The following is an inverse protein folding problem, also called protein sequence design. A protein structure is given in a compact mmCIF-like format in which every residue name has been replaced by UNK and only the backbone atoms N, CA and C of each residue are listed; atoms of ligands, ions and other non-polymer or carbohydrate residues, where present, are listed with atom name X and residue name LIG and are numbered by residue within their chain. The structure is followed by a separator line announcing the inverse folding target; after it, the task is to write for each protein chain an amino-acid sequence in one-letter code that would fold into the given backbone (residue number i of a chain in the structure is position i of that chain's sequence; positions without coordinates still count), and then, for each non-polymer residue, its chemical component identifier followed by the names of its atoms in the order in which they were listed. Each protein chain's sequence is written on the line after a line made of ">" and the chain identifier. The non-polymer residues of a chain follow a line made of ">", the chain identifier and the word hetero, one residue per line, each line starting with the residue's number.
data_IF_989958275412
#
_entry.id   IF_989958275412
#
_cell.length_a   1.000
_cell.length_b   1.000
_cell.length_c   1.000
_cell.angle_alpha   90.00
_cell.angle_beta   90.00
_cell.angle_gamma   90.00
#
_symmetry.space_group_name_H-M   'P 1'
#
loop_
_entity.id
_entity.type
_entity.pdbx_description
1 polymer ?
#
# COMPACT_ATOMS: atom_id res chain seq x y z
N UNK A 1 -39.32 21.91 25.17
CA UNK A 1 -39.09 22.25 24.06
C UNK A 1 -37.66 21.41 24.21
N UNK A 2 -37.49 20.10 23.17
CA UNK A 2 -36.56 19.39 22.69
C UNK A 2 -35.44 19.48 21.83
N UNK A 3 -33.80 19.18 22.09
CA UNK A 3 -33.77 19.11 21.11
C UNK A 3 -32.15 17.96 21.47
N UNK A 4 -32.82 16.98 21.58
CA UNK A 4 -31.15 15.51 21.40
C UNK A 4 -31.32 15.50 20.09
N UNK A 5 -29.74 15.37 19.93
CA UNK A 5 -29.02 15.38 18.81
C UNK A 5 -27.38 15.87 18.67
N UNK A 6 -26.40 15.02 18.66
CA UNK A 6 -26.58 13.90 17.77
C UNK A 6 -25.28 12.92 18.24
N UNK A 7 -25.45 11.89 18.73
CA UNK A 7 -24.55 10.61 18.61
C UNK A 7 -24.62 10.08 17.42
N UNK A 8 -23.65 10.29 16.22
CA UNK A 8 -23.91 10.28 14.70
C UNK A 8 -22.06 9.94 14.28
N UNK A 9 -21.33 9.32 14.77
CA UNK A 9 -20.55 8.74 14.01
C UNK A 9 -19.89 7.35 15.05
N UNK A 10 -20.45 6.36 14.12
CA UNK A 10 -19.55 5.11 14.90
C UNK A 10 -20.35 3.58 14.00
N UNK A 11 -21.07 3.53 13.30
CA UNK A 11 -21.98 2.47 12.58
C UNK A 11 -21.39 1.43 11.69
N UNK A 12 -20.05 2.26 10.60
CA UNK A 12 -19.59 1.44 9.48
C UNK A 12 -18.48 0.54 10.20
N UNK A 13 -18.17 0.97 11.24
CA UNK A 13 -16.86 -0.17 11.30
C UNK A 13 -16.64 -1.14 12.26
N UNK A 14 -17.59 -1.40 12.67
CA UNK A 14 -18.00 -2.62 13.56
C UNK A 14 -18.25 -3.81 13.11
N UNK A 15 -18.82 -4.13 11.90
CA UNK A 15 -19.38 -5.32 10.76
C UNK A 15 -17.34 -5.11 10.23
N UNK A 16 -17.42 -4.99 9.72
CA UNK A 16 -15.96 -4.66 9.10
C UNK A 16 -14.93 -5.64 9.65
N UNK A 17 -14.40 -5.32 11.08
CA UNK A 17 -13.80 -6.00 11.81
C UNK A 17 -14.05 -7.55 12.06
N UNK A 18 -15.03 -8.21 12.03
CA UNK A 18 -15.25 -9.63 12.35
C UNK A 18 -15.09 -10.32 10.44
N UNK A 19 -15.45 -8.86 9.57
CA UNK A 19 -14.69 -10.22 8.15
C UNK A 19 -13.78 -10.07 7.84
N UNK A 20 -12.71 -8.51 8.31
CA UNK A 20 -11.40 -8.73 7.99
C UNK A 20 -10.44 -10.00 8.99
N UNK A 21 -10.92 -9.84 10.23
CA UNK A 21 -10.60 -11.03 11.13
C UNK A 21 -10.91 -12.85 10.27
N UNK A 22 -11.97 -12.71 9.46
CA UNK A 22 -12.50 -14.09 8.88
C UNK A 22 -11.78 -14.07 7.48
N UNK A 23 -11.44 -12.93 6.71
CA UNK A 23 -9.95 -13.28 5.77
C UNK A 23 -9.10 -13.51 6.30
N UNK A 24 -8.31 -13.06 7.33
CA UNK A 24 -6.84 -13.25 7.72
C UNK A 24 -7.35 -14.55 8.05
N UNK A 25 -7.85 -15.28 8.56
CA UNK A 25 -7.90 -17.07 9.11
C UNK A 25 -8.03 -17.56 7.63
N UNK A 26 -8.81 -17.18 6.38
CA UNK A 26 -8.65 -17.76 5.65
C UNK A 26 -7.17 -17.68 4.39
N UNK A 27 -6.36 -16.20 4.54
CA UNK A 27 -5.36 -16.21 4.36
C UNK A 27 -4.26 -16.90 4.92
N UNK A 28 -4.53 -17.32 6.12
CA UNK A 28 -3.10 -17.90 6.80
C UNK A 28 -3.93 -19.70 6.65
N UNK A 29 -5.13 -20.09 6.60
CA UNK A 29 -4.98 -21.36 6.33
C UNK A 29 -4.11 -21.42 4.56
N UNK A 30 -4.99 -20.74 3.81
CA UNK A 30 -4.59 -20.76 2.67
C UNK A 30 -2.75 -20.85 2.40
N UNK A 31 -1.94 -19.63 3.05
CA UNK A 31 -0.54 -20.03 2.84
C UNK A 31 -0.43 -21.20 3.91
N UNK A 32 -0.94 -21.77 4.63
CA UNK A 32 -0.53 -23.04 5.39
C UNK A 32 -0.32 -24.10 4.03
N UNK A 33 -1.45 -24.50 3.21
CA UNK A 33 -1.75 -25.25 2.11
C UNK A 33 -0.98 -24.92 1.03
N UNK A 34 -0.32 -23.88 0.70
CA UNK A 34 0.37 -23.53 0.01
C UNK A 34 2.25 -23.65 0.35
N UNK A 35 2.44 -23.70 1.34
CA UNK A 35 3.05 -23.90 1.99
C UNK A 35 4.28 -25.43 2.17
N UNK A 36 2.66 -26.44 2.27
CA UNK A 36 2.90 -27.70 2.68
C UNK A 36 2.71 -28.33 0.67
N UNK A 37 2.28 -27.42 0.14
CA UNK A 37 2.91 -27.86 -1.58
C UNK A 37 3.84 -27.54 -1.70
N UNK A 38 4.21 -26.44 -1.80
CA UNK A 38 5.46 -26.21 -1.94
C UNK A 38 7.08 -26.64 -1.30
N UNK A 39 6.92 -27.13 -0.33
CA UNK A 39 7.73 -27.72 0.64
C UNK A 39 8.48 -26.67 1.46
N UNK A 40 7.66 -25.37 1.86
CA UNK A 40 8.28 -24.51 2.52
C UNK A 40 7.63 -24.46 3.80
N UNK A 41 8.79 -24.01 4.62
CA UNK A 41 8.36 -23.79 6.50
C UNK A 41 8.08 -22.44 6.49
N UNK A 42 6.50 -23.20 7.43
CA UNK A 42 5.57 -22.18 7.74
C UNK A 42 5.83 -20.89 8.34
N UNK A 43 6.69 -20.80 9.38
CA UNK A 43 7.09 -20.15 10.75
C UNK A 43 8.17 -19.28 9.48
N UNK A 44 8.66 -19.59 8.52
CA UNK A 44 9.73 -18.46 8.03
C UNK A 44 8.45 -17.73 7.51
N UNK A 45 7.46 -18.28 6.95
CA UNK A 45 6.67 -17.23 6.04
C UNK A 45 6.07 -16.28 7.07
N UNK A 46 5.55 -17.21 8.46
CA UNK A 46 4.48 -16.39 9.37
C UNK A 46 5.73 -14.98 9.73
N UNK A 47 6.97 -14.83 10.20
CA UNK A 47 7.72 -13.60 10.22
C UNK A 47 7.89 -13.23 9.52
N UNK A 48 7.91 -13.58 7.69
CA UNK A 48 7.72 -12.13 6.93
C UNK A 48 6.64 -11.65 6.64
N UNK A 49 5.76 -12.37 6.64
CA UNK A 49 4.27 -12.16 6.40
C UNK A 49 3.88 -9.85 6.66
N UNK A 50 3.33 -9.73 8.03
CA UNK A 50 3.75 -8.25 8.10
C UNK A 50 4.17 -7.60 7.81
N UNK A 51 5.93 -7.73 7.44
CA UNK A 51 6.46 -6.85 6.95
C UNK A 51 6.43 -6.75 5.39
N UNK A 52 5.72 -7.94 4.93
CA UNK A 52 5.47 -7.73 3.28
C UNK A 52 4.73 -7.50 2.96
N UNK A 53 3.30 -7.17 3.87
CA UNK A 53 2.10 -6.81 3.56
C UNK A 53 1.86 -5.54 3.71
N UNK A 54 2.83 -5.07 4.54
CA UNK A 54 2.68 -3.57 4.43
C UNK A 54 3.77 -2.83 3.69
N UNK A 55 4.52 -3.25 2.88
CA UNK A 55 5.45 -3.13 1.94
C UNK A 55 4.03 -2.98 0.10
N UNK A 56 3.71 -4.19 0.69
CA UNK A 56 2.44 -4.84 -0.75
C UNK A 56 1.54 -3.42 -0.32
N UNK A 57 1.07 -3.06 0.90
CA UNK A 57 0.31 -1.86 0.73
C UNK A 57 0.49 -0.76 0.16
N UNK A 58 2.39 0.23 0.64
CA UNK A 58 2.88 0.97 0.06
C UNK A 58 3.35 1.15 -0.86
N UNK A 59 3.23 0.22 -1.72
CA UNK A 59 3.55 0.32 -3.41
C UNK A 59 2.42 -0.11 -4.04
N UNK A 60 1.24 -0.37 -3.33
CA UNK A 60 0.04 -0.74 -3.94
C UNK A 60 -0.76 0.76 -4.24
N UNK A 61 -0.44 1.62 -3.50
CA UNK A 61 -0.57 2.97 -2.68
C UNK A 61 0.22 4.25 -3.57
N UNK A 62 1.40 3.48 -3.54
CA UNK A 62 2.69 4.59 -4.38
C UNK A 62 2.52 4.12 -5.84
N UNK A 63 3.63 3.59 -6.07
CA UNK A 63 4.20 3.56 -7.73
C UNK A 63 3.23 3.09 -8.15
N UNK A 64 2.43 2.06 -8.32
CA UNK A 64 1.08 1.74 -8.88
C UNK A 64 0.51 0.42 -7.89
N UNK A 65 -0.47 -0.05 -8.35
CA UNK A 65 -1.18 -1.20 -7.72
C UNK A 65 -0.45 -2.72 -8.77
N UNK A 66 -0.35 -2.67 -9.63
CA UNK A 66 0.08 -3.80 -10.33
C UNK A 66 1.41 -4.45 -9.67
N UNK A 67 2.32 -2.83 -9.57
CA UNK A 67 3.69 -3.66 -9.07
C UNK A 67 4.23 -3.89 -7.50
N UNK A 68 2.54 -3.84 -7.08
CA UNK A 68 3.08 -4.84 -5.60
C UNK A 68 2.92 -6.06 -5.59
N UNK A 69 2.26 -6.88 -6.31
CA UNK A 69 2.92 -8.38 -6.57
C UNK A 69 4.58 -8.79 -6.89
N UNK A 70 4.59 -7.88 -8.16
CA UNK A 70 5.89 -7.87 -9.12
C UNK A 70 7.09 -7.59 -7.92
N UNK A 71 7.00 -6.97 -7.42
CA UNK A 71 7.74 -6.14 -6.04
C UNK A 71 8.07 -7.41 -4.57
N UNK A 72 7.01 -7.73 -4.70
CA UNK A 72 7.06 -9.36 -3.41
C UNK A 72 7.87 -10.14 -4.25
N UNK A 73 7.67 -10.89 -5.55
CA UNK A 73 8.01 -11.35 -6.08
C UNK A 73 9.52 -11.41 -6.54
N UNK A 74 10.05 -9.72 -6.37
CA UNK A 74 11.45 -9.57 -6.85
C UNK A 74 12.60 -9.52 -5.34
N UNK A 75 11.53 -9.50 -4.54
CA UNK A 75 12.09 -9.64 -3.46
C UNK A 75 12.51 -11.00 -2.91
N UNK A 76 10.97 -11.49 -2.77
CA UNK A 76 11.91 -12.83 -2.67
C UNK A 76 12.67 -13.71 -3.49
N UNK A 77 13.04 -12.93 -4.99
CA UNK A 77 14.14 -13.49 -5.69
C UNK A 77 15.51 -13.22 -5.20
N UNK A 78 15.51 -12.01 -4.46
CA UNK A 78 16.50 -11.36 -3.82
C UNK A 78 17.10 -11.95 -2.64
N UNK A 79 16.17 -12.49 -2.16
CA UNK A 79 16.71 -12.87 -0.70
C UNK A 79 16.82 -14.57 -0.88
N UNK A 80 16.69 -15.19 -1.78
CA UNK A 80 16.98 -16.58 -2.39
C UNK A 80 18.63 -16.48 -3.08
N UNK A 81 18.94 -15.11 -3.63
CA UNK A 81 20.15 -14.53 -3.91
C UNK A 81 21.44 -14.71 -3.10
N UNK A 82 20.83 -13.72 -1.64
CA UNK A 82 21.52 -14.18 -0.94
C UNK A 82 22.51 -14.59 -0.57
N UNK A 83 22.41 -16.23 -0.11
CA UNK A 83 23.36 -17.01 -0.01
C UNK A 83 23.34 -17.65 1.51
N UNK A 84 23.63 -18.53 2.00
CA UNK A 84 23.87 -19.32 3.63
C UNK A 84 23.73 -17.83 4.38
N UNK A 85 22.54 -16.73 4.16
CA UNK A 85 21.53 -15.77 5.39
C UNK A 85 20.46 -16.69 5.70
N UNK A 86 20.25 -16.40 6.69
CA UNK A 86 18.58 -16.91 7.28
C UNK A 86 18.03 -16.09 6.58
N UNK A 87 17.23 -16.93 5.78
CA UNK A 87 16.04 -16.27 4.21
C UNK A 87 15.11 -15.30 4.91
N UNK A 88 14.62 -15.44 6.67
CA UNK A 88 13.79 -14.62 6.65
C UNK A 88 14.63 -12.83 7.23
N UNK A 89 15.41 -13.08 7.90
CA UNK A 89 16.77 -12.01 7.62
C UNK A 89 16.77 -11.47 6.12
N UNK A 90 17.16 -12.35 5.54
CA UNK A 90 17.66 -11.64 4.40
C UNK A 90 16.20 -10.89 3.48
N UNK A 91 14.95 -11.65 3.62
CA UNK A 91 13.81 -11.08 2.78
C UNK A 91 13.27 -9.78 4.11
N UNK A 92 13.51 -9.39 5.04
CA UNK A 92 13.30 -7.98 6.03
C UNK A 92 14.30 -7.00 5.64
N UNK A 93 15.84 -7.50 5.02
CA UNK A 93 16.71 -6.26 4.59
C UNK A 93 16.00 -6.06 3.06
N UNK A 94 15.29 -6.90 2.38
CA UNK A 94 15.04 -6.63 1.38
C UNK A 94 13.94 -5.73 1.20
N UNK A 95 13.06 -5.87 2.00
CA UNK A 95 11.98 -5.18 2.48
C UNK A 95 12.31 -3.64 2.89
N UNK A 96 13.42 -3.35 3.92
CA UNK A 96 13.28 -2.48 4.45
C UNK A 96 14.04 -1.36 2.91
N UNK A 97 15.00 -2.24 2.35
CA UNK A 97 15.53 -1.61 1.16
C UNK A 97 14.70 -0.98 -0.08
N UNK A 98 13.69 -1.67 -0.25
CA UNK A 98 12.44 -0.98 -0.86
C UNK A 98 11.96 -0.08 -0.77
N UNK A 99 11.15 -0.16 0.87
CA UNK A 99 10.39 0.56 1.33
C UNK A 99 11.16 2.19 1.32
N UNK A 100 12.85 2.23 1.68
CA UNK A 100 13.57 3.47 1.35
C UNK A 100 13.09 3.71 0.09
N UNK A 101 13.16 2.60 -0.58
CA UNK A 101 12.72 3.51 -2.79
C UNK A 101 11.40 3.69 -2.72
N UNK A 102 10.63 3.24 -2.03
CA UNK A 102 8.84 3.98 -2.41
C UNK A 102 8.85 5.37 -1.50
N UNK A 103 9.65 5.30 -0.06
CA UNK A 103 9.97 6.81 0.15
C UNK A 103 10.23 7.72 -0.51
N UNK A 104 11.42 7.97 -1.33
CA UNK A 104 11.52 8.55 -2.13
C UNK A 104 11.13 8.84 -3.76
N UNK A 105 10.59 7.80 -3.77
CA UNK A 105 9.58 8.07 -5.26
C UNK A 105 8.54 8.33 -4.80
N UNK A 106 7.76 8.95 -3.68
CA UNK A 106 6.35 9.57 -3.45
C UNK A 106 7.48 10.95 -3.55
N UNK A 107 8.24 11.52 -2.83
CA UNK A 107 9.08 12.43 -2.80
C UNK A 107 9.13 13.18 -4.05
N UNK A 108 9.70 12.45 -5.02
CA UNK A 108 9.26 13.01 -6.46
C UNK A 108 8.41 12.80 -7.36
N UNK A 109 7.92 12.35 -7.08
CA UNK A 109 6.03 13.00 -7.28
C UNK A 109 5.29 13.62 -6.71
N UNK A 110 5.46 14.19 -5.59
CA UNK A 110 5.54 15.06 -4.84
C UNK A 110 5.71 16.54 -5.25
N UNK A 111 7.13 16.29 -5.58
CA UNK A 111 7.76 17.38 -6.74
C UNK A 111 7.46 17.74 -7.88
N UNK A 112 7.05 16.82 -8.34
CA UNK A 112 6.61 16.61 -10.21
C UNK A 112 5.34 17.07 -10.87
N UNK A 113 4.39 17.68 -9.12
CA UNK A 113 3.14 17.51 -9.29
C UNK A 113 2.83 19.53 -9.81
N UNK A 114 2.95 19.41 -10.93
CA UNK A 114 2.96 21.28 -11.31
C UNK A 114 1.50 21.97 -10.54
N UNK A 115 1.45 23.07 -9.69
CA UNK A 115 1.05 23.61 -8.91
C UNK A 115 -0.45 24.43 -9.78
N UNK A 116 -1.70 23.68 -9.47
CA UNK A 116 -2.46 24.69 -9.73
C UNK A 116 -3.06 26.05 -9.66
N UNK A 117 -1.87 26.66 -10.53
CA UNK A 117 -2.73 28.33 -10.26
C UNK A 117 -2.84 28.75 -12.05
N UNK A 118 -3.65 28.07 -12.67
CA UNK A 118 -4.14 28.80 -13.95
C UNK A 118 -5.09 29.88 -13.32
N UNK A 119 -4.35 31.05 -12.33
CA UNK A 119 -5.39 32.25 -12.45
C UNK A 119 -5.74 32.76 -14.05
N UNK A 120 -7.03 32.16 -14.23
CA UNK A 120 -7.79 32.85 -15.25
C UNK A 120 -7.62 34.55 -15.35
N UNK A 121 -6.53 34.94 -15.69
CA UNK A 121 -7.00 36.19 -15.89
C UNK A 121 -7.33 36.41 -17.48
N UNK A 122 -8.33 36.29 -17.75
CA UNK A 122 -8.73 36.90 -18.97
C UNK A 122 -9.41 38.36 -19.23
N UNK A 123 -8.06 38.90 -19.86
CA UNK A 123 -8.37 40.56 -20.18
C UNK A 123 -10.00 40.41 -20.22
N UNK A 124 -10.94 41.72 -19.85
CA UNK A 124 -12.05 41.90 -20.28
C UNK A 124 -12.21 42.59 -21.39
N UNK A 125 -12.63 41.53 -22.41
CA UNK A 125 -12.87 42.56 -23.69
C UNK A 125 -14.03 43.67 -23.54
N UNK A 126 -13.47 45.21 -24.26
CA UNK A 126 -14.25 46.41 -23.68
C UNK A 126 -15.64 45.96 -24.86
N UNK A 127 -16.51 46.84 -24.12
CA UNK A 127 -18.09 46.52 -24.84
C UNK A 127 -17.89 47.59 -26.23
N UNK A 128 -17.90 47.09 -27.31
CA UNK A 128 -18.67 47.94 -28.79
C UNK A 128 -18.54 49.15 -28.72
N UNK A 129 -18.32 49.65 -29.70
CA UNK A 129 -18.65 50.70 -30.56
C UNK A 129 -19.99 51.58 -30.63
N UNK A 130 -20.21 52.31 -30.30
CA UNK A 130 -21.82 52.93 -30.45
C UNK A 130 -21.48 54.17 -31.67
N UNK A 131 -22.04 53.60 -32.84
CA UNK A 131 -22.28 54.40 -33.57
C UNK A 131 -21.39 55.70 -34.36
#
# INVERSE_FOLDING_TARGET
>A
MSAQGADGAGTADRSARPDEARKMVAMNAWLDDVCAQLGVERDLVGEVTPPMLRLIGEVAHGPSRPGAPLTAFVVGLAAARAGGTDPSAAVTDRVDAVRALVARWAERQDDASPGGTAAGTSPAAAPGDRR
#
